data_IF_011165271149
#
_entry.id   IF_011165271149
#
_cell.length_a   1.000
_cell.length_b   1.000
_cell.length_c   1.000
_cell.angle_alpha   90.00
_cell.angle_beta   90.00
_cell.angle_gamma   90.00
#
_symmetry.space_group_name_H-M   'P 1'
#
loop_
_entity.id
_entity.type
_entity.pdbx_description
1 polymer ?
#
# COMPACT_ATOMS: atom_id res chain seq x y z
N UNK A 1 7.30 25.21 -2.84
CA UNK A 1 8.59 24.46 -2.88
C UNK A 1 9.64 24.67 -3.00
N UNK A 2 10.96 25.01 -2.68
CA UNK A 2 12.14 25.38 -2.95
C UNK A 2 12.81 24.00 -2.34
N UNK A 3 13.68 23.76 -3.20
CA UNK A 3 14.85 22.69 -3.61
C UNK A 3 16.43 23.20 -3.21
N UNK A 4 16.76 22.39 -2.02
CA UNK A 4 18.01 22.90 -1.85
C UNK A 4 19.02 21.83 -1.86
N UNK A 5 20.50 21.96 -1.42
CA UNK A 5 21.13 19.98 -1.69
C UNK A 5 20.72 18.90 -0.85
N UNK A 6 20.33 19.38 0.22
CA UNK A 6 20.02 18.55 1.28
C UNK A 6 18.79 18.11 2.00
N UNK A 7 17.88 19.02 1.85
CA UNK A 7 16.32 19.72 1.88
C UNK A 7 15.50 20.16 0.87
N UNK A 8 14.65 20.20 1.45
CA UNK A 8 13.24 20.54 0.45
C UNK A 8 12.58 21.53 1.57
N UNK A 9 12.29 22.58 1.16
CA UNK A 9 10.97 23.84 2.13
C UNK A 9 10.30 23.64 1.84
N UNK A 10 9.13 22.97 2.41
CA UNK A 10 7.46 22.82 2.12
C UNK A 10 6.86 24.07 2.88
N UNK A 11 6.72 24.81 2.48
CA UNK A 11 5.57 25.82 2.90
C UNK A 11 6.18 26.20 4.30
N UNK A 12 7.77 26.85 3.95
CA UNK A 12 8.52 26.98 4.65
C UNK A 12 9.01 26.47 5.63
N UNK A 13 8.95 25.33 5.75
CA UNK A 13 9.74 24.08 6.92
C UNK A 13 10.05 23.72 6.07
N UNK A 14 11.54 23.30 6.46
CA UNK A 14 12.95 22.32 5.72
C UNK A 14 12.46 20.97 6.01
N UNK A 15 12.47 19.92 5.07
CA UNK A 15 12.51 18.72 4.80
C UNK A 15 13.18 18.09 4.63
N UNK A 16 14.31 17.31 5.54
CA UNK A 16 15.56 16.48 5.04
C UNK A 16 15.56 15.77 4.12
N UNK A 17 16.30 15.46 3.25
CA UNK A 17 16.51 14.44 2.49
C UNK A 17 17.90 13.52 2.47
N UNK A 18 17.26 12.57 2.46
CA UNK A 18 18.12 10.88 2.77
C UNK A 18 18.93 10.48 1.44
N UNK A 19 19.19 9.77 0.88
CA UNK A 19 19.58 9.44 -0.41
C UNK A 19 20.96 8.17 -0.31
N UNK A 20 19.59 7.37 0.57
CA UNK A 20 19.90 5.98 1.34
C UNK A 20 19.16 4.25 0.57
N UNK A 21 19.80 4.03 -0.09
CA UNK A 21 19.07 2.36 -0.98
C UNK A 21 18.54 1.35 0.66
N UNK A 22 19.49 1.49 1.50
CA UNK A 22 19.67 0.59 2.26
C UNK A 22 18.59 1.12 3.39
N UNK A 23 17.35 1.03 3.73
CA UNK A 23 16.68 1.78 5.33
C UNK A 23 17.19 1.56 6.32
N UNK A 24 17.89 0.31 6.86
CA UNK A 24 18.95 0.34 7.92
C UNK A 24 20.05 1.38 7.89
N UNK A 25 20.69 2.52 7.12
CA UNK A 25 21.22 3.28 6.82
C UNK A 25 20.71 4.91 6.90
N UNK A 26 19.34 4.59 7.41
CA UNK A 26 18.53 5.96 7.00
C UNK A 26 18.24 6.68 8.71
N UNK A 27 18.95 7.80 8.95
CA UNK A 27 19.61 7.98 10.47
C UNK A 27 18.45 8.81 10.79
N UNK A 28 16.91 8.46 10.91
CA UNK A 28 15.41 9.19 11.19
C UNK A 28 16.17 9.90 12.44
N UNK A 29 16.57 9.14 13.52
CA UNK A 29 16.95 10.01 14.80
C UNK A 29 16.96 11.12 14.55
N UNK A 30 18.32 11.26 13.84
CA UNK A 30 19.20 12.62 13.45
C UNK A 30 17.92 14.10 12.99
N UNK A 31 16.81 13.38 12.52
CA UNK A 31 15.52 14.73 11.89
C UNK A 31 14.52 14.41 13.26
N UNK A 32 14.38 13.63 14.01
CA UNK A 32 13.36 13.44 15.10
C UNK A 32 12.33 12.76 14.39
N UNK A 33 12.36 11.60 13.35
CA UNK A 33 11.27 11.16 12.03
C UNK A 33 10.70 9.65 13.63
N UNK A 34 10.10 9.79 14.19
CA UNK A 34 9.59 8.53 14.64
C UNK A 34 8.48 7.37 13.83
N UNK A 35 7.60 7.93 13.00
CA UNK A 35 7.21 7.55 12.29
C UNK A 35 7.51 7.30 10.74
N UNK A 36 7.96 6.37 10.43
CA UNK A 36 7.78 6.40 9.08
C UNK A 36 6.81 5.77 7.93
N UNK A 37 6.91 6.56 6.67
CA UNK A 37 5.89 5.59 5.47
C UNK A 37 6.80 4.93 4.81
N UNK A 38 6.64 3.65 5.21
CA UNK A 38 6.98 2.81 3.81
C UNK A 38 6.47 2.67 2.51
N UNK A 39 6.72 3.71 1.15
CA UNK A 39 6.13 3.33 -0.05
C UNK A 39 6.51 3.23 -1.06
N UNK A 40 8.31 2.61 -1.00
CA UNK A 40 8.66 2.04 -1.87
C UNK A 40 8.50 0.69 -2.67
N UNK A 41 7.42 0.05 -2.08
CA UNK A 41 6.50 -0.65 -2.18
C UNK A 41 7.82 -2.13 -2.83
N UNK A 42 9.35 -2.00 -1.90
CA UNK A 42 10.17 -2.71 -2.04
C UNK A 42 10.48 -3.68 -0.51
N UNK A 43 9.97 -3.08 0.58
CA UNK A 43 10.09 -3.62 2.08
C UNK A 43 8.71 -3.54 2.70
N UNK A 44 8.04 -4.64 1.88
CA UNK A 44 6.27 -5.41 1.85
C UNK A 44 6.24 -6.19 2.73
N UNK A 45 7.37 -6.46 3.95
CA UNK A 45 7.07 -7.70 5.19
C UNK A 45 7.57 -6.92 6.39
N UNK A 46 7.04 -7.43 7.51
CA UNK A 46 7.27 -6.66 8.71
C UNK A 46 8.47 -7.11 8.74
N UNK A 47 9.67 -8.35 8.88
CA UNK A 47 10.86 -8.06 8.70
C UNK A 47 11.79 -7.26 7.94
N UNK A 48 11.30 -7.01 6.42
CA UNK A 48 11.84 -6.33 5.59
C UNK A 48 11.87 -4.53 6.33
N UNK A 49 11.12 -4.10 6.70
CA UNK A 49 10.06 -2.98 6.84
C UNK A 49 10.92 -2.86 8.40
N UNK A 50 11.17 -3.57 9.22
CA UNK A 50 12.22 -3.24 10.42
C UNK A 50 13.79 -2.88 10.85
N UNK A 51 13.86 -3.02 9.26
CA UNK A 51 15.32 -2.23 9.20
C UNK A 51 15.43 -0.63 9.45
N UNK A 52 14.57 -0.15 9.11
CA UNK A 52 14.23 1.43 9.17
C UNK A 52 14.72 1.64 11.03
N UNK A 53 13.85 0.94 11.45
CA UNK A 53 13.98 1.00 13.32
C UNK A 53 16.12 0.95 13.74
N UNK A 54 16.55 0.40 13.10
CA UNK A 54 17.83 0.39 13.19
C UNK A 54 18.41 1.78 13.01
N UNK A 55 17.53 2.66 12.35
CA UNK A 55 17.91 4.64 12.01
C UNK A 55 17.31 5.07 12.96
N UNK A 56 16.35 4.10 14.05
CA UNK A 56 15.53 5.03 15.64
C UNK A 56 13.98 5.18 15.29
N UNK A 57 13.44 4.80 13.78
CA UNK A 57 12.20 4.37 13.65
C UNK A 57 11.36 3.89 14.99
N UNK A 58 10.02 4.14 15.40
CA UNK A 58 9.61 3.89 16.15
C UNK A 58 8.01 2.92 15.66
N UNK A 59 7.88 3.20 14.66
CA UNK A 59 6.59 2.91 14.15
C UNK A 59 6.66 2.91 12.56
N UNK A 60 6.36 1.81 11.68
CA UNK A 60 6.92 1.51 10.29
C UNK A 60 5.19 1.53 9.75
N UNK A 61 4.51 2.28 8.73
CA UNK A 61 3.41 2.36 8.22
C UNK A 61 3.63 1.57 6.11
N UNK A 62 3.41 0.61 6.21
CA UNK A 62 3.87 0.08 4.88
C UNK A 62 2.48 0.49 3.79
N UNK A 63 2.55 0.97 2.85
CA UNK A 63 1.74 1.82 2.00
C UNK A 63 1.00 0.65 0.90
N UNK A 64 1.35 -0.83 1.14
CA UNK A 64 1.38 -1.82 0.26
C UNK A 64 0.43 -2.65 0.86
N UNK A 65 -0.34 -3.93 0.17
CA UNK A 65 -0.31 -5.13 0.92
C UNK A 65 0.83 -5.75 1.48
N UNK A 66 0.36 -5.94 2.63
CA UNK A 66 1.65 -6.55 3.39
C UNK A 66 2.11 -8.44 2.63
N UNK A 67 3.12 -8.83 2.24
CA UNK A 67 3.55 -9.80 1.53
C UNK A 67 4.10 -11.21 2.49
N UNK A 68 3.71 -10.57 4.00
CA UNK A 68 3.70 -12.08 5.18
C UNK A 68 2.28 -11.88 5.91
N UNK A 69 1.94 -12.99 6.62
CA UNK A 69 0.83 -13.39 6.99
C UNK A 69 0.94 -12.94 8.58
N UNK A 70 2.37 -12.56 9.24
CA UNK A 70 2.68 -11.23 10.50
C UNK A 70 2.09 -10.30 10.13
N UNK A 71 2.27 -9.19 9.52
CA UNK A 71 1.88 -7.97 9.30
C UNK A 71 0.54 -7.84 9.64
N UNK A 72 0.14 -7.03 10.64
CA UNK A 72 -1.07 -6.93 10.57
C UNK A 72 -1.70 -5.28 9.99
N UNK A 73 -2.95 -5.97 8.95
CA UNK A 73 -3.47 -4.83 8.04
C UNK A 73 -4.48 -4.08 8.24
N UNK A 74 -4.57 -3.05 7.76
CA UNK A 74 -6.01 -2.01 8.93
C UNK A 74 -6.20 -1.12 7.55
N UNK A 75 -7.42 -0.78 7.45
CA UNK A 75 -7.94 0.04 6.79
C UNK A 75 -9.32 0.82 7.46
N UNK A 76 -8.99 2.31 7.62
CA UNK A 76 -9.29 2.99 8.38
C UNK A 76 -10.87 3.15 8.37
N UNK A 77 -12.02 3.03 9.31
CA UNK A 77 -13.49 2.65 9.02
C UNK A 77 -13.58 1.77 9.13
N UNK A 78 -12.60 0.71 8.78
CA UNK A 78 -13.41 -0.50 9.01
C UNK A 78 -13.10 -1.67 9.89
N UNK A 79 -11.29 -1.44 9.91
CA UNK A 79 -11.09 -2.48 11.50
C UNK A 79 -10.14 -1.46 12.30
N UNK A 80 -9.99 -0.47 11.72
CA UNK A 80 -8.90 0.59 12.31
C UNK A 80 -9.28 0.67 14.28
N UNK A 81 -9.92 -0.23 14.69
CA UNK A 81 -10.08 -0.31 16.29
C UNK A 81 -9.95 -0.94 16.37
N UNK A 82 -8.63 -2.26 15.93
CA UNK A 82 -8.31 -3.22 16.45
C UNK A 82 -6.72 -2.74 16.06
N UNK A 83 -6.80 -1.86 16.03
CA UNK A 83 -4.83 -1.65 15.90
C UNK A 83 -4.39 -1.47 17.14
N UNK A 84 -3.77 -2.11 17.60
CA UNK A 84 -2.77 -2.72 18.55
C UNK A 84 -1.18 -1.73 18.57
N UNK A 85 -1.17 -0.76 19.85
CA UNK A 85 -0.33 0.35 19.85
C UNK A 85 1.17 -0.26 20.02
N UNK A 86 1.20 -1.81 20.31
CA UNK A 86 2.11 -2.90 20.31
C UNK A 86 2.90 -2.68 19.16
N UNK A 87 2.00 -3.32 17.84
CA UNK A 87 2.58 -3.45 16.79
C UNK A 87 3.11 -2.50 16.15
N UNK A 88 4.67 -2.84 15.99
CA UNK A 88 5.85 -1.59 15.49
C UNK A 88 5.99 -0.98 13.74
N UNK A 89 5.52 -2.30 13.06
CA UNK A 89 5.22 -2.78 11.59
C UNK A 89 3.43 -3.00 11.26
N UNK A 90 2.88 -1.99 10.42
CA UNK A 90 1.70 -2.34 9.80
C UNK A 90 1.22 -2.26 8.98
N UNK A 91 0.40 -2.50 7.92
CA UNK A 91 -0.04 -2.08 6.68
C UNK A 91 -1.25 -1.79 6.43
N UNK A 92 -1.19 -0.22 5.61
CA UNK A 92 -2.79 0.19 5.23
C UNK A 92 -3.11 -0.34 4.03
N UNK A 93 -3.24 -1.38 3.79
CA UNK A 93 -3.48 -1.86 2.31
C UNK A 93 -3.26 -1.53 1.09
N UNK A 94 -3.83 -1.90 -0.06
CA UNK A 94 -3.80 -1.03 -1.80
C UNK A 94 -4.70 -0.12 -1.47
N UNK A 95 -4.60 0.42 -2.69
CA UNK A 95 -5.77 1.50 -2.95
C UNK A 95 -7.16 1.26 -3.00
N UNK A 96 -6.77 0.23 -3.99
CA UNK A 96 -8.26 -0.37 -4.54
C UNK A 96 -8.93 -1.34 -2.74
N UNK A 97 -8.44 -2.24 -1.96
CA UNK A 97 -8.54 -2.44 -0.73
C UNK A 97 -9.01 -1.03 -0.05
N UNK A 98 -8.09 -0.20 -0.30
CA UNK A 98 -8.68 0.67 0.58
C UNK A 98 -10.48 1.58 0.29
N UNK A 99 -10.71 1.18 -0.93
CA UNK A 99 -11.72 1.89 -1.57
C UNK A 99 -12.96 0.63 -1.73
N UNK A 100 -12.42 -0.59 -1.22
CA UNK A 100 -13.80 -1.61 -1.55
C UNK A 100 -14.07 -2.20 0.06
N UNK A 101 -12.84 -2.32 0.96
CA UNK A 101 -13.38 -2.55 2.06
C UNK A 101 -14.34 -1.91 2.86
N UNK A 102 -14.40 -0.10 3.07
CA UNK A 102 -15.65 0.51 3.46
C UNK A 102 -17.07 0.24 2.62
N UNK A 103 -16.94 -0.28 1.07
CA UNK A 103 -18.27 -0.57 0.57
C UNK A 103 -18.58 -1.80 1.04
N UNK A 104 -17.56 -2.66 0.99
CA UNK A 104 -18.58 -3.76 0.99
C UNK A 104 -18.84 -4.22 2.60
N UNK A 105 -17.97 -3.32 3.50
CA UNK A 105 -18.74 -3.51 5.10
C UNK A 105 -20.06 -2.49 5.40
N UNK A 106 -20.35 -1.50 4.99
CA UNK A 106 -21.44 -0.92 4.42
C UNK A 106 -23.08 -1.31 4.26
N UNK A 107 -22.55 -2.73 3.28
CA UNK A 107 -23.11 -3.28 2.28
C UNK A 107 -23.63 -4.87 3.42
N UNK A 108 -22.21 -5.36 3.76
CA UNK A 108 -22.33 -6.45 4.35
C UNK A 108 -22.71 -6.02 5.84
N UNK A 109 -23.16 -5.35 6.47
CA UNK A 109 -23.67 -4.92 7.70
C UNK A 109 -25.16 -4.69 7.95
N UNK A 110 -25.82 -4.27 7.25
CA UNK A 110 -27.34 -4.35 7.31
C UNK A 110 -28.03 -5.73 6.34
N UNK A 111 -27.25 -5.81 5.59
CA UNK A 111 -28.03 -7.14 4.08
C UNK A 111 -27.26 -8.87 4.68
N UNK A 112 -25.83 -8.46 4.69
CA UNK A 112 -25.23 -9.57 4.84
C UNK A 112 -24.43 -9.86 2.93
N UNK A 113 -23.66 -10.42 3.04
CA UNK A 113 -23.06 -10.44 1.81
C UNK A 113 -22.62 -12.54 1.69
N UNK A 114 -23.29 -13.14 0.73
CA UNK A 114 -22.86 -14.28 0.55
C UNK A 114 -21.67 -14.26 -0.74
N UNK A 115 -21.81 -13.16 -2.28
CA UNK A 115 -20.61 -13.41 -2.63
C UNK A 115 -20.58 -12.19 -3.24
N UNK A 116 -19.74 -11.45 -4.31
CA UNK A 116 -18.99 -10.25 -4.35
C UNK A 116 -18.38 -10.46 -5.75
N UNK A 117 -18.44 -9.74 -7.33
CA UNK A 117 -17.60 -9.72 -8.10
C UNK A 117 -17.48 -8.00 -7.88
N UNK A 118 -16.01 -7.45 -7.84
CA UNK A 118 -15.78 -6.25 -8.08
C UNK A 118 -14.64 -5.92 -9.48
N UNK A 119 -15.44 -5.22 -10.15
CA UNK A 119 -14.50 -4.69 -11.44
C UNK A 119 -14.31 -2.88 -10.44
N UNK A 120 -12.88 -3.17 -10.83
CA UNK A 120 -11.98 -1.34 -10.71
C UNK A 120 -11.70 -1.05 -11.97
N UNK A 121 -12.01 -0.13 -12.25
CA UNK A 121 -11.61 0.81 -13.41
C UNK A 121 -10.55 2.04 -12.61
N UNK A 122 -9.32 1.79 -13.20
CA UNK A 122 -8.26 2.08 -12.10
C UNK A 122 -7.08 3.30 -12.91
N UNK A 123 -6.85 4.20 -12.18
CA UNK A 123 -5.82 5.01 -13.33
C UNK A 123 -4.57 4.75 -13.04
N UNK A 124 -4.20 5.00 -14.58
CA UNK A 124 -2.81 4.63 -14.54
C UNK A 124 -1.60 4.91 -13.72
N UNK A 125 -1.09 3.89 -13.43
CA UNK A 125 0.06 3.73 -12.18
C UNK A 125 1.68 3.89 -12.97
N UNK A 126 2.59 4.22 -11.89
CA UNK A 126 4.06 4.45 -12.95
C UNK A 126 4.66 3.14 -13.39
N UNK A 127 3.77 2.16 -12.41
CA UNK A 127 4.11 0.28 -13.23
C UNK A 127 3.73 0.13 -15.16
N UNK A 128 3.10 1.04 -15.23
CA UNK A 128 2.49 0.75 -16.67
C UNK A 128 3.20 1.45 -17.07
N UNK A 129 3.26 0.90 -18.55
CA UNK A 129 3.69 1.57 -19.88
C UNK A 129 3.44 2.54 -20.13
N UNK A 130 4.07 3.65 -20.86
CA UNK A 130 3.22 4.81 -21.32
C UNK A 130 3.48 4.28 -22.89
N UNK A 131 4.00 3.86 -23.57
CA UNK A 131 4.06 3.04 -25.07
C UNK A 131 4.23 1.81 -25.19
N UNK A 132 3.58 0.84 -26.46
CA UNK A 132 3.66 -0.45 -26.19
C UNK A 132 4.97 -1.17 -26.36
N UNK A 133 5.20 -2.21 -25.41
CA UNK A 133 6.71 -2.66 -24.91
C UNK A 133 7.12 -3.80 -24.53
N UNK A 134 7.78 -4.71 -24.62
CA UNK A 134 8.04 -6.01 -24.24
C UNK A 134 7.59 -6.08 -22.59
N UNK A 135 6.24 -6.76 -22.54
CA UNK A 135 5.91 -7.39 -21.43
C UNK A 135 6.75 -7.67 -19.98
N UNK A 136 6.99 -7.44 -18.85
CA UNK A 136 8.03 -7.51 -18.11
C UNK A 136 7.67 -8.66 -17.28
N UNK A 137 6.81 -9.44 -17.41
CA UNK A 137 5.73 -10.50 -16.72
C UNK A 137 5.23 -11.32 -18.09
N UNK A 138 4.65 -13.12 -17.39
CA UNK A 138 3.86 -13.69 -18.00
C UNK A 138 2.94 -13.16 -18.47
N UNK A 139 2.13 -12.18 -17.71
CA UNK A 139 0.81 -11.18 -18.72
C UNK A 139 1.40 -10.34 -19.49
N UNK A 140 0.51 -11.11 -20.90
CA UNK A 140 1.52 -9.66 -21.41
C UNK A 140 0.56 -8.61 -21.82
N UNK A 141 -0.13 -8.41 -21.47
CA UNK A 141 -1.13 -7.13 -21.44
C UNK A 141 -0.54 -5.95 -20.39
N UNK A 142 0.64 -6.59 -20.07
CA UNK A 142 1.29 -5.35 -19.16
C UNK A 142 2.49 -4.89 -19.78
N UNK A 143 2.45 -5.02 -21.50
CA UNK A 143 3.38 -4.77 -21.92
C UNK A 143 2.39 -3.35 -22.69
N UNK A 144 1.11 -3.47 -22.94
CA UNK A 144 0.46 -2.36 -23.62
C UNK A 144 0.61 -1.37 -22.91
N UNK A 145 0.87 -0.07 -23.99
CA UNK A 145 0.45 1.58 -23.84
C UNK A 145 -0.97 2.09 -22.70
N UNK A 146 -1.13 2.51 -21.65
CA UNK A 146 -2.02 3.04 -20.31
C UNK A 146 -2.50 4.00 -21.19
N UNK A 147 -1.99 4.97 -22.14
CA UNK A 147 -2.51 5.88 -22.99
C UNK A 147 -3.67 5.20 -24.36
N UNK A 148 -4.72 6.33 -23.91
CA UNK A 148 -6.05 5.61 -24.90
C UNK A 148 -6.35 4.47 -24.85
N UNK A 149 -6.35 3.75 -23.59
CA UNK A 149 -6.24 2.24 -23.67
C UNK A 149 -7.04 2.00 -21.91
N UNK A 150 -8.06 0.85 -21.94
CA UNK A 150 -8.38 0.31 -21.04
C UNK A 150 -7.92 -1.38 -21.19
N UNK A 151 -6.75 -1.67 -20.58
CA UNK A 151 -6.00 -2.80 -20.15
C UNK A 151 -6.72 -3.60 -18.88
N UNK A 152 -7.51 -4.84 -19.25
CA UNK A 152 -7.51 -5.55 -18.36
C UNK A 152 -6.37 -6.27 -17.42
N UNK A 153 -6.42 -6.45 -16.16
CA UNK A 153 -5.42 -6.97 -15.93
C UNK A 153 -6.00 -7.62 -14.22
N UNK A 154 -5.12 -8.53 -13.68
CA UNK A 154 -5.33 -9.10 -12.22
C UNK A 154 -5.69 -8.13 -11.00
N UNK A 155 -6.40 -8.57 -9.95
CA UNK A 155 -6.12 -7.58 -8.81
C UNK A 155 -6.17 -8.63 -7.74
N UNK A 156 -5.39 -8.46 -6.81
CA UNK A 156 -5.91 -9.17 -5.35
C UNK A 156 -6.66 -8.61 -4.14
N UNK A 157 -6.76 -7.66 -4.54
CA UNK A 157 -8.15 -6.99 -3.57
C UNK A 157 -8.86 -7.03 -3.25
N UNK A 158 -9.81 -7.66 -3.88
CA UNK A 158 -10.95 -8.15 -3.38
C UNK A 158 -10.82 -9.25 -2.24
N UNK A 159 -9.66 -9.94 -2.45
CA UNK A 159 -9.00 -11.13 -1.70
C UNK A 159 -8.43 -10.49 -0.58
N UNK A 160 -7.54 -9.47 -0.01
CA UNK A 160 -7.13 -8.64 0.48
C UNK A 160 -7.90 -8.10 1.69
N UNK A 161 -9.47 -7.59 1.03
CA UNK A 161 -10.84 -7.51 2.00
C UNK A 161 -10.73 -8.18 3.23
N UNK A 162 -10.54 -9.47 2.94
CA UNK A 162 -10.74 -10.77 3.78
C UNK A 162 -9.61 -10.52 5.07
N UNK A 163 -9.07 -10.12 4.85
CA UNK A 163 -7.66 -9.56 5.86
C UNK A 163 -8.65 -8.86 7.22
N UNK A 164 -8.92 -7.26 6.20
CA UNK A 164 -9.72 -6.45 7.18
C UNK A 164 -11.06 -6.80 7.86
N UNK A 165 -11.68 -7.48 6.96
CA UNK A 165 -13.08 -8.18 7.39
C UNK A 165 -13.36 -9.43 6.82
N UNK A 166 -13.29 -10.22 8.10
CA UNK A 166 -12.81 -11.93 8.38
C UNK A 166 -13.97 -12.59 7.44
N UNK A 167 -15.43 -12.07 7.85
CA UNK A 167 -16.52 -12.84 7.50
C UNK A 167 -16.33 -12.74 5.54
N UNK A 168 -15.81 -12.04 5.60
CA UNK A 168 -16.26 -11.88 4.13
C UNK A 168 -14.56 -12.87 2.96
N UNK A 169 -14.07 -13.38 3.76
CA UNK A 169 -12.70 -13.91 3.28
C UNK A 169 -13.64 -15.49 2.51
N UNK A 170 -12.24 -15.10 1.16
CA UNK A 170 -13.55 -16.02 0.06
C UNK A 170 -14.68 -15.90 -0.69
N UNK A 171 -15.45 -14.85 0.00
CA UNK A 171 -16.92 -14.65 -0.71
C UNK A 171 -16.78 -13.13 -1.55
N UNK A 172 -15.17 -12.86 -2.09
CA UNK A 172 -15.02 -11.76 -3.37
C UNK A 172 -14.12 -12.04 -4.02
N UNK A 173 -14.37 -11.83 -5.48
CA UNK A 173 -13.67 -11.87 -6.60
C UNK A 173 -13.42 -10.49 -6.84
N UNK A 174 -12.42 -10.27 -7.95
CA UNK A 174 -12.69 -9.09 -8.70
C UNK A 174 -11.33 -8.82 -10.09
N UNK A 175 -11.54 -7.64 -11.18
CA UNK A 175 -10.76 -7.79 -11.92
C UNK A 175 -10.54 -6.33 -12.15
N UNK A 176 -9.53 -6.32 -12.88
CA UNK A 176 -8.75 -4.57 -12.65
C UNK A 176 -9.21 -4.59 -14.69
#
# INVERSE_FOLDING_TARGET
IEAGSQHLIVNGKPVRIFSESDPANIEWSSCGAEYIIESTAAFNTTAASSAHMKGGAKKIIITAPAKDDVTPTFVFGVNHEEYDPASAVISAASCTTNCLAPLAKVVNDPFGKERGLMSTIHSATAKQKAVDSRAGSRDLRTGRSVFNNIIPSTTGAAKAVGKAIPVLNGKLTGMS
#
